data_IF_900830651586
#
_entry.id   IF_900830651586
#
_cell.length_a   1.000
_cell.length_b   1.000
_cell.length_c   1.000
_cell.angle_alpha   90.00
_cell.angle_beta   90.00
_cell.angle_gamma   90.00
#
_symmetry.space_group_name_H-M   'P 1'
#
loop_
_entity.id
_entity.type
_entity.pdbx_description
1 polymer ?
#
# COMPACT_ATOMS: atom_id res chain seq x y z
N UNK A 1 -15.43 24.85 12.68
CA UNK A 1 -14.23 24.22 12.31
C UNK A 1 -13.71 24.54 10.99
N UNK A 2 -12.39 25.05 11.01
CA UNK A 2 -11.36 25.67 9.94
C UNK A 2 -11.31 24.94 8.49
N UNK A 3 -11.57 25.66 7.73
CA UNK A 3 -11.49 24.97 6.54
C UNK A 3 -10.11 25.17 5.69
N UNK A 4 -9.57 24.12 5.12
CA UNK A 4 -7.89 24.26 4.25
C UNK A 4 -8.61 24.22 3.04
N UNK A 5 -7.72 24.92 2.35
CA UNK A 5 -8.22 24.60 0.80
C UNK A 5 -6.64 24.37 -0.04
N UNK A 6 -6.75 23.08 -0.81
CA UNK A 6 -5.70 22.66 -1.64
C UNK A 6 -6.14 21.92 -3.07
N UNK A 7 -5.58 22.38 -3.79
CA UNK A 7 -5.25 21.72 -5.02
C UNK A 7 -5.31 19.82 -4.64
N UNK A 8 -6.31 19.39 -5.30
CA UNK A 8 -6.79 18.05 -5.47
C UNK A 8 -6.79 17.05 -6.94
N UNK A 9 -6.12 15.57 -6.85
CA UNK A 9 -6.57 14.87 -8.21
C UNK A 9 -6.59 13.74 -7.17
N UNK A 10 -7.57 12.79 -7.69
CA UNK A 10 -7.43 11.76 -7.79
C UNK A 10 -6.93 10.85 -8.83
N UNK A 11 -6.40 10.72 -9.08
CA UNK A 11 -6.09 9.58 -10.41
C UNK A 11 -6.13 8.41 -10.37
N UNK A 12 -7.00 8.10 -11.55
CA UNK A 12 -7.46 6.38 -11.41
C UNK A 12 -7.56 6.23 -13.24
N UNK A 13 -7.87 5.11 -13.20
CA UNK A 13 -8.39 4.32 -15.05
C UNK A 13 -9.26 3.70 -15.14
N UNK A 14 -9.45 3.14 -16.41
CA UNK A 14 -10.54 1.72 -16.35
C UNK A 14 -9.86 0.85 -15.81
N UNK A 15 -8.74 0.61 -16.15
CA UNK A 15 -8.11 -1.16 -15.20
C UNK A 15 -7.02 -0.86 -14.71
N UNK A 16 -6.69 -1.90 -14.08
CA UNK A 16 -4.98 -2.58 -13.97
C UNK A 16 -4.29 -2.05 -14.70
N UNK A 17 -3.31 -1.60 -14.39
CA UNK A 17 -2.12 -2.37 -16.02
C UNK A 17 -2.16 -0.77 -17.15
N UNK A 18 -2.69 0.01 -16.70
CA UNK A 18 -3.19 1.44 -17.03
C UNK A 18 -2.22 2.03 -17.06
N UNK A 19 -1.13 1.95 -16.34
CA UNK A 19 -0.12 3.08 -15.69
C UNK A 19 -0.27 4.15 -14.92
N UNK A 20 -1.35 4.03 -14.06
CA UNK A 20 -1.35 5.02 -12.82
C UNK A 20 -0.65 5.36 -12.17
N UNK A 21 0.43 4.28 -11.69
CA UNK A 21 1.60 4.49 -10.37
C UNK A 21 2.95 5.40 -11.41
N UNK A 22 2.81 4.72 -12.91
CA UNK A 22 3.83 5.93 -13.81
C UNK A 22 3.47 6.97 -13.81
N UNK A 23 2.02 7.13 -14.06
CA UNK A 23 1.67 9.13 -14.45
C UNK A 23 1.28 9.83 -12.68
N UNK A 24 1.03 8.88 -12.00
CA UNK A 24 0.97 10.01 -10.48
C UNK A 24 2.83 10.29 -10.11
N UNK A 25 3.58 9.39 -10.31
CA UNK A 25 5.32 9.46 -10.38
C UNK A 25 5.36 10.26 -11.11
N UNK A 26 5.30 10.58 -12.18
CA UNK A 26 5.31 11.37 -13.08
C UNK A 26 5.22 12.71 -12.79
N UNK A 27 3.62 13.06 -12.43
CA UNK A 27 3.15 14.10 -11.76
C UNK A 27 3.79 14.66 -10.86
N UNK A 28 3.90 13.96 -10.03
CA UNK A 28 4.13 14.07 -8.06
C UNK A 28 5.66 14.61 -8.50
N UNK A 29 6.80 13.98 -9.37
CA UNK A 29 7.87 14.48 -9.79
C UNK A 29 7.94 15.74 -10.38
N UNK A 30 7.01 16.23 -11.38
CA UNK A 30 7.07 16.85 -12.22
C UNK A 30 7.11 18.79 -11.80
N UNK A 31 5.82 17.90 -10.61
CA UNK A 31 5.63 19.39 -9.43
C UNK A 31 6.20 19.95 -8.97
N UNK A 32 6.97 18.80 -8.09
CA UNK A 32 7.99 18.73 -7.53
C UNK A 32 9.35 19.64 -7.72
N UNK A 33 9.56 18.91 -9.28
CA UNK A 33 10.98 20.05 -9.86
C UNK A 33 10.46 21.04 -10.23
N UNK A 34 9.18 22.15 -10.03
CA UNK A 34 8.58 23.17 -10.22
C UNK A 34 8.86 23.73 -8.83
N UNK A 35 9.05 23.07 -7.76
CA UNK A 35 9.49 24.02 -6.18
C UNK A 35 7.89 23.79 -6.00
N UNK A 36 7.20 22.90 -6.07
CA UNK A 36 5.99 22.49 -5.41
C UNK A 36 6.13 21.54 -4.01
N UNK A 37 5.39 21.84 -3.36
CA UNK A 37 5.18 20.52 -1.82
C UNK A 37 3.71 19.86 -2.54
N UNK A 38 4.67 18.55 -2.95
CA UNK A 38 2.97 17.73 -3.48
C UNK A 38 3.14 16.59 -1.79
N UNK A 39 1.74 16.25 -1.83
CA UNK A 39 1.65 14.99 -1.09
C UNK A 39 0.91 13.88 -1.81
N UNK A 40 1.45 12.59 -1.96
CA UNK A 40 0.77 11.65 -2.30
C UNK A 40 0.25 10.54 -1.38
N UNK A 41 -0.95 9.95 -1.80
CA UNK A 41 -1.85 9.13 -1.12
C UNK A 41 -2.00 8.19 -1.88
N UNK A 42 -2.27 7.13 -1.41
CA UNK A 42 -2.50 5.48 -2.09
C UNK A 42 -3.98 4.82 -1.85
N UNK A 43 -5.02 4.75 -2.71
CA UNK A 43 -6.14 4.47 -2.50
C UNK A 43 -6.28 2.37 -2.14
N UNK A 44 -6.67 2.79 -1.04
CA UNK A 44 -6.44 0.69 -0.57
C UNK A 44 -5.65 0.34 -0.58
N UNK A 45 -5.24 -1.49 -0.17
CA UNK A 45 -4.26 -1.31 0.72
C UNK A 45 -2.92 -2.18 -0.51
N UNK A 46 -2.11 -1.17 -0.34
CA UNK A 46 -0.79 -1.35 -1.16
C UNK A 46 0.19 -1.14 -0.80
N UNK A 47 1.67 -2.14 -0.67
CA UNK A 47 2.91 -1.87 0.08
C UNK A 47 4.07 -1.43 -1.17
N UNK A 48 3.73 -2.06 -1.96
CA UNK A 48 4.87 -1.37 -3.15
C UNK A 48 5.00 -0.07 -3.71
N UNK A 49 3.23 0.31 -4.38
CA UNK A 49 3.03 1.46 -5.23
C UNK A 49 3.86 2.71 -4.56
N UNK A 50 3.54 2.46 -2.61
CA UNK A 50 3.83 3.71 -1.93
C UNK A 50 4.94 3.84 -1.80
N UNK A 51 6.37 3.32 -1.96
CA UNK A 51 7.44 3.26 -2.13
C UNK A 51 8.40 4.21 -3.54
N UNK A 52 7.40 3.89 -4.49
CA UNK A 52 8.14 4.62 -5.83
C UNK A 52 7.43 5.95 -5.59
N UNK A 53 6.35 6.16 -4.99
CA UNK A 53 4.80 7.46 -5.07
C UNK A 53 5.84 8.34 -3.73
N UNK A 54 6.63 7.84 -3.06
CA UNK A 54 7.62 8.39 -1.98
C UNK A 54 8.84 9.02 -2.61
N UNK A 55 9.60 8.47 -3.73
CA UNK A 55 10.72 8.85 -4.15
C UNK A 55 9.81 9.89 -4.61
N UNK A 56 9.11 10.07 -5.81
CA UNK A 56 8.50 10.69 -6.61
C UNK A 56 8.13 12.27 -6.01
N UNK A 57 7.51 11.96 -4.44
CA UNK A 57 6.90 13.48 -4.31
C UNK A 57 7.99 13.82 -3.35
N UNK A 58 9.18 12.93 -2.96
CA UNK A 58 9.88 13.25 -1.61
C UNK A 58 9.34 13.12 -0.02
N UNK A 59 8.64 12.90 0.05
CA UNK A 59 7.43 12.60 1.41
C UNK A 59 6.49 11.33 1.57
N UNK A 60 6.34 10.69 3.01
CA UNK A 60 5.61 9.61 3.00
C UNK A 60 4.48 9.17 2.37
N UNK A 61 4.15 8.37 1.97
CA UNK A 61 3.08 8.05 1.27
C UNK A 61 2.16 6.81 2.16
N UNK A 62 0.53 7.46 2.18
CA UNK A 62 -0.58 7.06 3.39
C UNK A 62 -1.47 6.39 2.70
N UNK A 63 -2.05 5.32 3.04
CA UNK A 63 -3.25 4.71 2.68
C UNK A 63 -4.42 5.43 2.86
N UNK A 64 -5.49 5.55 1.81
CA UNK A 64 -6.95 6.07 2.02
C UNK A 64 -8.28 5.35 1.66
N UNK A 65 -8.56 4.84 2.52
CA UNK A 65 -9.83 3.83 2.74
C UNK A 65 -10.89 3.83 3.20
N UNK A 66 -11.96 3.65 3.07
CA UNK A 66 -12.96 4.28 3.49
C UNK A 66 -13.71 3.10 4.64
N UNK A 67 -13.27 1.72 4.45
CA UNK A 67 -13.12 0.89 5.36
C UNK A 67 -12.21 0.55 6.15
N UNK A 68 -11.20 0.11 5.69
CA UNK A 68 -9.67 -0.18 6.52
C UNK A 68 -9.40 1.45 7.23
N UNK A 69 -9.24 2.08 6.89
CA UNK A 69 -8.36 2.91 7.15
C UNK A 69 -9.72 4.06 8.02
N UNK A 70 -11.02 4.18 7.66
CA UNK A 70 -11.80 4.55 8.13
C UNK A 70 -12.17 6.24 7.45
N UNK A 71 -13.24 6.60 7.55
CA UNK A 71 -13.61 8.26 7.12
C UNK A 71 -12.72 9.05 7.70
N UNK A 72 -12.79 8.85 9.03
CA UNK A 72 -12.22 10.06 10.30
C UNK A 72 -10.99 10.04 9.88
N UNK A 73 -10.41 9.02 9.60
CA UNK A 73 -8.66 9.19 9.58
C UNK A 73 -8.14 9.71 8.48
N UNK A 74 -9.26 9.43 7.40
CA UNK A 74 -8.81 9.59 5.61
C UNK A 74 -9.18 11.33 5.82
N UNK A 75 -10.09 11.94 6.55
CA UNK A 75 -10.80 13.08 6.77
C UNK A 75 -8.56 13.88 7.36
N UNK A 76 -8.63 13.11 8.65
CA UNK A 76 -7.62 13.66 9.27
C UNK A 76 -6.28 13.77 8.30
N UNK A 77 -5.88 12.67 7.73
CA UNK A 77 -5.04 12.79 6.70
C UNK A 77 -4.81 14.21 5.43
N UNK A 78 -6.03 14.08 5.40
CA UNK A 78 -6.39 14.65 3.80
C UNK A 78 -6.12 16.28 4.64
N UNK A 79 -6.69 16.65 5.59
CA UNK A 79 -6.72 17.79 6.41
C UNK A 79 -4.93 18.51 6.62
N UNK A 80 -4.23 17.49 7.07
CA UNK A 80 -2.92 18.00 7.40
C UNK A 80 -2.29 17.59 6.25
N UNK A 81 -2.73 17.34 5.02
CA UNK A 81 -1.73 17.36 3.84
C UNK A 81 -2.05 18.55 3.47
N UNK A 82 -3.09 19.22 2.99
CA UNK A 82 -3.75 20.32 2.93
C UNK A 82 -3.05 21.84 3.19
N UNK A 83 -2.81 21.15 4.61
CA UNK A 83 -2.17 22.40 5.72
C UNK A 83 -0.71 23.04 4.83
N UNK A 84 -0.09 21.64 4.48
CA UNK A 84 1.72 21.93 4.39
C UNK A 84 2.00 21.53 2.47
N UNK A 85 0.90 21.34 1.78
CA UNK A 85 1.23 21.05 0.26
C UNK A 85 0.32 22.22 -0.53
N UNK A 86 1.03 21.93 -1.83
CA UNK A 86 0.79 22.78 -3.01
C UNK A 86 -0.18 22.04 -3.93
N UNK A 87 0.22 20.67 -3.60
CA UNK A 87 -0.81 19.53 -4.59
C UNK A 87 -1.08 18.58 -3.66
N UNK A 88 -2.14 18.06 -3.62
CA UNK A 88 -2.38 16.38 -3.44
C UNK A 88 -2.88 15.82 -4.46
N UNK A 89 -1.95 14.57 -4.76
CA UNK A 89 -2.47 13.64 -5.77
C UNK A 89 -2.59 11.80 -4.51
N UNK A 90 -3.35 11.50 -5.23
CA UNK A 90 -4.51 10.47 -4.63
C UNK A 90 -4.51 9.28 -6.03
N UNK A 91 -3.40 8.15 -5.84
CA UNK A 91 -3.26 7.25 -6.57
C UNK A 91 -4.57 6.00 -6.30
N UNK A 92 -5.33 5.83 -7.12
CA UNK A 92 -6.14 5.17 -7.30
C UNK A 92 -5.98 3.64 -7.26
N UNK A 93 -6.90 2.64 -6.87
CA UNK A 93 -6.07 0.75 -6.82
C UNK A 93 -7.39 0.58 -8.28
N UNK A 94 -7.14 -0.56 -9.04
CA UNK A 94 -7.62 -1.15 -9.53
C UNK A 94 -8.25 -0.26 -11.02
N UNK A 95 -9.39 -0.40 -10.97
CA UNK A 95 -9.80 0.56 -12.25
C UNK A 95 -11.52 1.61 -11.17
N UNK A 96 -10.99 2.60 -11.64
CA UNK A 96 -11.95 3.76 -11.24
C UNK A 96 -13.34 3.43 -10.38
N UNK A 97 -14.10 2.15 -10.79
CA UNK A 97 -15.02 2.15 -10.27
C UNK A 97 -14.94 0.54 -9.80
N UNK A 98 -14.08 0.13 -9.74
CA UNK A 98 -13.77 -1.78 -9.08
C UNK A 98 -14.17 -1.50 -7.71
N UNK A 99 -13.93 -2.49 -6.93
CA UNK A 99 -14.38 -2.75 -5.62
C UNK A 99 -15.58 -2.12 -5.03
N UNK A 100 -14.98 -2.03 -3.46
CA UNK A 100 -16.19 -1.66 -2.70
C UNK A 100 -15.42 -1.35 -1.21
N UNK A 101 -15.17 0.05 -1.07
CA UNK A 101 -15.24 0.92 -1.72
C UNK A 101 -14.87 0.90 -2.53
N UNK A 102 -14.95 1.20 -3.50
CA UNK A 102 -14.38 2.14 -4.83
C UNK A 102 -13.31 3.25 -4.65
N UNK A 103 -12.50 3.79 -5.39
CA UNK A 103 -11.56 5.29 -5.85
C UNK A 103 -12.89 6.12 -6.34
N UNK A 104 -13.90 5.74 -7.37
CA UNK A 104 -14.68 6.68 -7.38
C UNK A 104 -15.44 7.03 -5.96
N UNK A 105 -15.55 5.85 -5.05
CA UNK A 105 -16.88 6.53 -3.78
C UNK A 105 -16.34 7.44 -2.70
N UNK A 106 -14.58 7.36 -2.74
CA UNK A 106 -13.67 8.06 -2.08
C UNK A 106 -13.40 9.35 -2.55
N UNK A 107 -13.49 8.96 -3.79
CA UNK A 107 -13.35 10.93 -4.84
C UNK A 107 -14.63 11.56 -4.34
N UNK A 108 -16.29 10.83 -4.57
CA UNK A 108 -17.31 11.81 -3.85
C UNK A 108 -17.57 11.76 -2.60
N UNK A 109 -16.99 10.82 -2.00
CA UNK A 109 -17.04 11.02 -0.21
C UNK A 109 -15.77 12.45 0.30
N UNK A 110 -15.01 12.55 -0.70
CA UNK A 110 -14.04 13.56 -0.42
C UNK A 110 -14.30 15.04 -1.44
N UNK A 111 -15.36 14.73 -2.22
CA UNK A 111 -15.70 16.11 -3.56
C UNK A 111 -14.25 16.02 -4.21
N UNK A 112 -13.11 15.06 -4.38
CA UNK A 112 -11.86 14.98 -4.89
C UNK A 112 -11.96 14.69 -6.69
N UNK A 113 -11.69 15.88 -7.65
CA UNK A 113 -11.87 15.86 -9.04
C UNK A 113 -10.93 14.38 -9.44
N UNK A 114 -11.62 13.93 -10.23
CA UNK A 114 -11.21 12.13 -11.01
C UNK A 114 -10.56 13.05 -12.26
N UNK A 115 -8.81 12.68 -12.33
CA UNK A 115 -8.30 12.50 -13.53
C UNK A 115 -8.04 10.99 -14.44
N UNK A 116 -8.48 10.55 -14.93
CA UNK A 116 -8.47 9.60 -15.56
C UNK A 116 -7.35 9.58 -16.57
N UNK A 117 -6.90 8.52 -16.26
CA UNK A 117 -5.51 7.97 -16.99
C UNK A 117 -5.81 6.62 -17.90
N UNK A 118 -6.21 7.23 -19.22
CA UNK A 118 -6.73 6.29 -20.17
C UNK A 118 -4.73 5.46 -21.33
N UNK A 119 -4.91 3.83 -21.05
CA UNK A 119 -3.91 3.61 -22.05
C UNK A 119 -4.48 3.99 -23.17
N UNK A 120 -3.52 4.65 -24.01
CA UNK A 120 -3.70 5.09 -25.53
C UNK A 120 -3.10 3.99 -26.58
N UNK A 121 -1.81 3.26 -25.64
CA UNK A 121 -1.13 2.28 -26.52
C UNK A 121 -1.81 1.94 -28.11
N UNK A 122 -3.11 0.89 -28.20
CA UNK A 122 -3.54 0.82 -29.12
C UNK A 122 -5.24 1.38 -29.25
N UNK A 123 -5.41 3.37 -29.22
CA UNK A 123 -6.67 4.20 -29.47
C UNK A 123 -6.18 4.59 -30.31
N UNK A 124 -7.01 5.30 -31.10
CA UNK A 124 -7.40 6.04 -31.98
C UNK A 124 -8.32 7.23 -31.14
N UNK A 125 -9.62 7.69 -32.04
CA UNK A 125 -11.05 8.60 -31.53
C UNK A 125 -11.27 7.72 -30.72
N UNK A 126 -11.58 6.26 -30.17
CA UNK A 126 -12.26 5.46 -29.12
C UNK A 126 -11.59 5.88 -27.99
N UNK A 127 -10.59 6.58 -28.28
CA UNK A 127 -10.42 7.37 -26.35
C UNK A 127 -11.48 8.02 -25.95
N UNK A 128 -12.36 8.99 -26.83
CA UNK A 128 -13.52 9.97 -26.29
C UNK A 128 -14.03 9.47 -25.96
N UNK A 129 -14.72 8.19 -26.53
CA UNK A 129 -15.55 7.04 -25.55
C UNK A 129 -15.49 6.84 -24.09
N UNK A 130 -14.12 6.50 -24.09
CA UNK A 130 -13.68 5.66 -22.83
C UNK A 130 -13.73 6.89 -22.29
N UNK A 131 -13.36 8.15 -22.15
CA UNK A 131 -13.08 8.97 -21.42
C UNK A 131 -14.46 9.90 -21.22
N UNK A 132 -15.58 9.75 -22.10
CA UNK A 132 -16.91 9.98 -21.51
C UNK A 132 -17.48 9.16 -21.09
N UNK A 133 -17.56 7.98 -21.12
CA UNK A 133 -18.14 6.90 -20.45
C UNK A 133 -17.59 6.63 -18.83
N UNK A 134 -16.15 6.60 -18.78
CA UNK A 134 -15.67 7.55 -17.22
C UNK A 134 -16.36 8.98 -16.43
N UNK A 135 -16.64 9.99 -17.53
CA UNK A 135 -16.69 11.10 -16.72
C UNK A 135 -18.27 10.85 -16.53
N UNK A 136 -19.27 10.05 -17.10
CA UNK A 136 -20.30 10.31 -17.16
C UNK A 136 -21.24 9.31 -16.75
N UNK A 137 -20.65 8.10 -15.93
CA UNK A 137 -21.12 6.79 -15.86
C UNK A 137 -21.59 6.69 -14.10
N UNK A 138 -21.30 7.71 -13.52
CA UNK A 138 -21.44 8.26 -12.31
C UNK A 138 -22.03 9.63 -11.87
N UNK A 139 -23.24 10.70 -12.16
CA UNK A 139 -23.38 11.64 -12.38
C UNK A 139 -23.06 12.92 -11.19
N UNK A 140 -22.43 11.76 -10.35
CA UNK A 140 -21.99 12.59 -8.76
C UNK A 140 -21.22 12.79 -9.07
N UNK A 141 -20.32 12.18 -9.71
CA UNK A 141 -18.37 12.07 -9.40
C UNK A 141 -17.94 13.54 -9.67
N UNK A 142 -17.07 14.09 -9.25
CA UNK A 142 -16.39 15.23 -9.80
C UNK A 142 -15.36 14.67 -10.91
N UNK A 143 -15.23 15.54 -11.78
CA UNK A 143 -14.15 14.76 -12.81
C UNK A 143 -13.33 16.10 -13.31
N UNK A 144 -12.01 15.77 -13.15
CA UNK A 144 -11.48 17.01 -13.62
C UNK A 144 -11.07 16.95 -15.45
N UNK A 145 -10.79 15.70 -15.64
CA UNK A 145 -10.32 15.48 -17.39
C UNK A 145 -9.48 14.23 -16.99
N UNK A 146 -8.74 14.10 -18.38
CA UNK A 146 -8.16 12.86 -19.18
C UNK A 146 -6.96 13.21 -19.23
N UNK A 147 -5.59 12.25 -19.06
CA UNK A 147 -4.28 12.18 -19.35
C UNK A 147 -3.94 11.13 -20.01
N UNK A 148 -3.12 10.84 -21.56
CA UNK A 148 -3.51 9.77 -22.10
C UNK A 148 -1.89 9.41 -21.78
N UNK A 149 -2.14 7.74 -21.66
CA UNK A 149 -0.45 7.24 -21.30
C UNK A 149 -0.29 6.52 -22.33
N UNK A 150 1.11 6.39 -22.61
CA UNK A 150 1.84 5.20 -23.67
C UNK A 150 1.27 5.78 -25.16
N UNK A 151 1.17 6.94 -25.39
CA UNK A 151 1.34 7.82 -26.42
C UNK A 151 2.38 7.57 -27.60
N UNK A 152 2.15 7.36 -28.81
CA UNK A 152 3.56 6.72 -30.12
C UNK A 152 3.71 8.10 -30.08
N UNK A 153 3.29 9.78 -30.26
CA UNK A 153 4.00 11.17 -30.85
C UNK A 153 2.88 12.05 -30.98
N UNK A 154 3.11 13.32 -31.07
CA UNK A 154 2.22 14.35 -30.87
C UNK A 154 1.35 14.50 -31.71
N UNK A 155 1.32 14.03 -32.83
CA UNK A 155 0.57 13.54 -34.60
C UNK A 155 -0.89 12.34 -33.48
N UNK A 156 -0.16 11.77 -32.94
CA UNK A 156 -1.46 10.68 -31.88
C UNK A 156 -1.94 11.28 -30.97
N UNK A 157 -1.34 11.98 -30.14
CA UNK A 157 -1.62 13.13 -29.14
C UNK A 157 -2.65 14.11 -29.51
N UNK A 158 -2.97 14.25 -30.53
CA UNK A 158 -3.43 15.37 -31.42
C UNK A 158 -5.11 14.91 -31.61
N UNK A 159 -4.50 13.41 -32.35
CA UNK A 159 -5.86 12.67 -32.60
C UNK A 159 -6.95 12.35 -31.50
N UNK A 160 -5.80 12.34 -30.62
CA UNK A 160 -6.62 11.37 -29.15
C UNK A 160 -7.63 12.90 -28.65
N UNK A 161 -6.65 13.87 -28.67
CA UNK A 161 -7.83 15.31 -28.09
C UNK A 161 -8.78 15.75 -28.96
N UNK A 162 -8.27 15.40 -30.38
CA UNK A 162 -9.34 16.01 -31.31
C UNK A 162 -10.83 14.80 -31.28
N UNK A 163 -10.57 13.31 -30.12
CA UNK A 163 -12.09 13.03 -30.09
C UNK A 163 -12.99 12.68 -28.85
N UNK A 164 -12.01 14.00 -27.98
CA UNK A 164 -12.65 13.83 -26.89
C UNK A 164 -14.22 14.90 -26.67
N UNK A 165 -14.64 14.80 -26.29
CA UNK A 165 -16.45 15.76 -26.41
C UNK A 165 -16.37 16.60 -25.94
N UNK A 166 -16.89 17.66 -26.18
CA UNK A 166 -16.90 19.72 -25.75
C UNK A 166 -16.95 19.22 -24.45
N UNK A 167 -16.20 19.86 -23.61
CA UNK A 167 -16.51 20.04 -22.17
C UNK A 167 -15.11 19.11 -21.05
N UNK A 168 -15.12 17.93 -21.52
CA UNK A 168 -13.58 17.37 -21.13
C UNK A 168 -12.39 17.88 -21.22
N UNK A 169 -12.05 18.06 -20.47
CA UNK A 169 -10.46 18.67 -19.90
C UNK A 169 -9.55 17.66 -20.66
N UNK A 170 -8.53 17.58 -21.64
CA UNK A 170 -7.09 17.13 -21.93
C UNK A 170 -6.05 17.94 -20.93
N UNK A 171 -5.66 17.37 -20.07
CA UNK A 171 -4.58 17.76 -19.09
C UNK A 171 -3.34 17.06 -19.35
N UNK A 172 -2.81 16.44 -20.51
CA UNK A 172 -1.69 15.71 -21.26
C UNK A 172 -1.68 14.62 -21.95
N UNK A 173 -0.66 14.24 -22.05
CA UNK A 173 -0.12 12.90 -22.32
C UNK A 173 1.31 12.56 -21.52
N UNK A 174 1.58 11.35 -21.78
CA UNK A 174 2.78 10.68 -21.25
C UNK A 174 3.51 9.68 -22.36
N UNK A 175 4.25 10.20 -23.39
CA UNK A 175 5.06 9.29 -24.35
C UNK A 175 5.17 7.53 -23.81
N UNK A 176 4.91 6.26 -24.64
CA UNK A 176 5.81 5.26 -24.19
C UNK A 176 7.54 5.32 -23.99
N UNK A 177 7.84 5.32 -22.54
CA UNK A 177 9.11 5.75 -22.40
C UNK A 177 9.30 3.71 -21.69
N UNK A 178 10.05 3.60 -22.30
CA UNK A 178 10.81 1.78 -22.04
C UNK A 178 11.75 2.00 -20.96
N UNK A 179 12.57 3.01 -20.82
CA UNK A 179 13.74 2.95 -20.52
C UNK A 179 13.38 3.49 -18.89
N UNK A 180 12.27 4.49 -18.96
CA UNK A 180 11.73 4.39 -17.39
C UNK A 180 10.49 4.06 -17.24
N UNK A 181 10.47 2.67 -17.63
CA UNK A 181 9.34 1.50 -17.36
C UNK A 181 9.52 1.30 -16.36
N UNK A 182 8.72 1.14 -15.04
CA UNK A 182 8.72 0.73 -13.50
C UNK A 182 8.78 -1.18 -13.81
N UNK A 183 10.05 -1.80 -13.29
CA UNK A 183 10.42 -3.71 -13.58
C UNK A 183 8.79 -3.74 -12.79
N UNK A 184 8.18 -4.66 -13.58
CA UNK A 184 6.52 -5.54 -12.66
C UNK A 184 7.27 -7.05 -12.42
N UNK A 185 6.51 -7.61 -11.37
CA UNK A 185 6.91 -8.72 -10.59
C UNK A 185 5.70 -9.14 -11.08
N UNK A 186 5.54 -10.72 -10.53
CA UNK A 186 4.09 -11.32 -10.01
C UNK A 186 3.15 -10.34 -10.03
N UNK A 187 3.05 -9.93 -8.55
CA UNK A 187 2.22 -9.31 -7.92
C UNK A 187 1.84 -8.03 -7.86
N UNK A 188 2.94 -7.02 -8.67
CA UNK A 188 2.96 -5.90 -8.99
C UNK A 188 4.40 -5.50 -9.44
N UNK A 189 4.46 -3.94 -8.64
CA UNK A 189 6.52 -3.33 -8.80
C UNK A 189 7.24 -4.25 -8.74
N UNK A 190 8.38 -3.87 -8.76
CA UNK A 190 9.56 -4.35 -7.91
C UNK A 190 9.39 -3.07 -6.68
N UNK A 191 9.98 -3.18 -5.54
CA UNK A 191 10.05 -2.67 -4.76
C UNK A 191 11.61 -1.07 -5.07
N UNK A 192 10.83 -0.24 -4.28
CA UNK A 192 11.55 0.76 -4.67
C UNK A 192 13.07 1.02 -4.18
N UNK A 193 13.28 0.32 -3.17
CA UNK A 193 14.70 -0.37 -2.60
C UNK A 193 15.52 -0.87 -3.80
N UNK A 194 14.58 -2.09 -4.49
CA UNK A 194 15.38 -2.74 -5.75
C UNK A 194 15.48 -2.30 -6.62
N UNK A 195 15.56 -1.15 -6.50
CA UNK A 195 15.66 0.57 -8.32
C UNK A 195 16.66 1.05 -8.30
N UNK A 196 18.24 0.89 -8.13
CA UNK A 196 19.08 1.61 -7.73
C UNK A 196 18.40 3.01 -8.53
N UNK A 197 18.29 3.00 -9.86
CA UNK A 197 17.99 4.14 -10.97
C UNK A 197 17.17 4.53 -10.95
N UNK A 198 15.73 4.20 -10.44
CA UNK A 198 14.40 4.88 -9.93
C UNK A 198 14.56 6.61 -9.81
N UNK A 199 14.95 7.24 -9.43
CA UNK A 199 15.44 8.78 -9.26
C UNK A 199 15.53 9.30 -10.65
N UNK A 200 16.50 8.31 -11.35
CA UNK A 200 16.56 8.41 -12.88
C UNK A 200 15.46 7.83 -13.98
N UNK A 201 14.61 7.33 -13.74
CA UNK A 201 13.33 7.08 -14.01
C UNK A 201 12.76 7.98 -13.87
N UNK A 202 12.24 8.21 -12.65
CA UNK A 202 11.26 9.35 -12.21
C UNK A 202 11.34 10.51 -12.92
N UNK A 203 12.67 10.93 -12.87
CA UNK A 203 12.99 12.07 -13.65
C UNK A 203 13.15 11.96 -15.04
N UNK A 204 13.00 11.06 -15.93
CA UNK A 204 12.73 11.01 -17.36
C UNK A 204 11.39 10.56 -17.16
N UNK A 205 10.69 10.28 -16.47
CA UNK A 205 9.07 10.05 -16.60
C UNK A 205 8.33 11.81 -16.45
N UNK A 206 8.94 12.27 -15.75
CA UNK A 206 8.08 13.73 -15.60
C UNK A 206 8.68 14.78 -16.62
N UNK A 207 10.32 14.89 -17.45
CA UNK A 207 10.35 15.34 -18.25
C UNK A 207 10.18 14.75 -19.43
N UNK A 208 9.57 13.86 -19.47
CA UNK A 208 8.31 13.26 -20.72
C UNK A 208 7.37 13.60 -20.82
N UNK A 209 6.78 13.84 -19.69
CA UNK A 209 5.42 14.81 -19.20
C UNK A 209 5.32 15.26 -20.19
N UNK A 210 4.41 15.63 -21.13
CA UNK A 210 3.23 16.89 -21.73
C UNK A 210 2.46 17.48 -21.34
N UNK A 211 2.39 18.35 -20.74
CA UNK A 211 1.04 19.18 -20.09
C UNK A 211 0.43 20.19 -20.66
N UNK A 212 -1.05 20.13 -20.85
CA UNK A 212 -1.07 21.77 -20.66
C UNK A 212 -1.06 23.01 -20.65
N UNK A 213 -1.56 24.34 -20.94
CA UNK A 213 -1.17 25.70 -20.14
C UNK A 213 -2.52 24.74 -18.64
N UNK A 214 -1.56 25.47 -17.51
CA UNK A 214 -2.46 25.78 -16.41
C UNK A 214 -2.96 24.28 -15.90
N UNK A 215 -1.83 23.10 -15.58
CA UNK A 215 -1.89 21.77 -14.69
C UNK A 215 -2.41 21.63 -14.07
N UNK A 216 -2.18 23.04 -13.01
CA UNK A 216 -3.05 22.78 -11.67
C UNK A 216 -4.47 22.53 -11.69
N UNK A 217 -4.95 21.70 -10.64
CA UNK A 217 -6.44 20.98 -10.39
C UNK A 217 -7.02 22.40 -9.93
N UNK A 218 -8.13 22.89 -9.61
CA UNK A 218 -8.94 23.43 -8.30
C UNK A 218 -8.68 23.10 -7.15
N UNK A 219 -8.77 23.76 -6.33
CA UNK A 219 -8.93 23.40 -4.77
C UNK A 219 -9.67 23.21 -4.44
N UNK A 220 -9.95 22.20 -3.60
CA UNK A 220 -11.21 21.21 -2.56
C UNK A 220 -10.78 21.82 -1.32
N UNK A 221 -12.14 21.57 -0.84
CA UNK A 221 -11.95 22.00 0.69
C UNK A 221 -11.73 21.04 1.70
N UNK A 222 -11.25 20.89 2.79
CA UNK A 222 -10.95 19.69 3.23
C UNK A 222 -11.30 20.49 4.79
N UNK A 223 -11.98 20.18 5.44
CA UNK A 223 -12.85 20.78 6.77
C UNK A 223 -11.38 20.23 7.71
N UNK A 224 -11.01 20.85 8.88
CA UNK A 224 -9.86 20.32 9.74
C UNK A 224 -10.44 19.33 10.49
N UNK A 225 -9.63 18.32 11.05
CA UNK A 225 -10.00 17.37 11.93
C UNK A 225 -8.74 17.51 12.64
N UNK A 226 -9.23 16.91 14.08
CA UNK A 226 -8.01 16.94 15.36
C UNK A 226 -7.63 15.57 15.18
N UNK A 227 -6.32 15.09 15.73
CA UNK A 227 -6.15 13.98 15.74
C UNK A 227 -6.42 13.53 17.39
N UNK A 228 -7.27 12.54 17.45
CA UNK A 228 -7.03 12.28 19.02
C UNK A 228 -6.01 11.82 20.02
N UNK A 229 -5.84 12.49 20.75
CA UNK A 229 -5.19 11.78 21.90
C UNK A 229 -4.86 10.67 22.30
N UNK A 230 -3.83 9.83 21.85
CA UNK A 230 -3.28 8.83 21.66
C UNK A 230 -2.37 8.00 23.06
N UNK A 231 -3.17 7.42 23.57
CA UNK A 231 -2.50 6.83 25.06
C UNK A 231 -0.91 6.22 25.10
N UNK A 232 -0.24 6.69 25.48
CA UNK A 232 1.34 6.06 25.54
C UNK A 232 1.62 5.16 26.20
N UNK A 233 0.75 4.06 25.66
CA UNK A 233 0.93 2.65 26.02
C UNK A 233 2.29 2.20 26.22
N UNK A 234 3.02 1.87 24.87
CA UNK A 234 4.28 1.71 24.37
C UNK A 234 5.49 2.42 24.91
N UNK A 235 5.33 3.42 26.21
CA UNK A 235 6.61 4.01 26.60
C UNK A 235 7.41 3.06 27.06
N UNK A 236 8.28 2.73 26.78
CA UNK A 236 9.65 2.27 27.19
C UNK A 236 9.82 1.19 26.55
N UNK A 237 9.03 0.44 25.71
CA UNK A 237 8.98 -0.46 24.85
C UNK A 237 9.70 -0.67 23.44
N UNK A 238 10.98 -0.78 23.35
CA UNK A 238 11.84 -1.36 22.25
C UNK A 238 11.02 -2.84 21.49
N UNK A 239 10.68 -2.19 20.31
CA UNK A 239 10.02 -2.97 19.33
C UNK A 239 11.17 -3.48 18.33
N UNK A 240 11.69 -4.41 18.07
CA UNK A 240 12.46 -5.09 16.83
C UNK A 240 11.43 -5.25 15.76
N UNK A 241 11.68 -4.91 14.11
CA UNK A 241 10.69 -4.41 13.22
C UNK A 241 11.87 -5.51 12.27
N UNK A 242 11.36 -7.08 11.86
CA UNK A 242 12.17 -7.34 10.40
C UNK A 242 12.13 -6.24 9.08
N UNK A 243 12.90 -6.13 8.65
CA UNK A 243 13.02 -5.16 7.29
C UNK A 243 13.72 -5.20 6.62
N UNK A 244 14.01 -6.17 5.29
CA UNK A 244 14.78 -6.29 4.05
C UNK A 244 13.79 -6.68 3.22
N UNK A 245 14.65 -7.28 1.83
CA UNK A 245 13.66 -7.50 0.73
C UNK A 245 12.66 -8.86 0.92
N UNK A 246 13.26 -9.85 2.22
CA UNK A 246 12.19 -10.66 2.27
C UNK A 246 10.86 -10.12 3.22
N UNK A 247 10.87 -9.01 4.18
CA UNK A 247 10.30 -8.50 5.13
C UNK A 247 9.76 -7.40 4.66
N UNK A 248 9.38 -6.64 3.60
CA UNK A 248 8.67 -5.63 3.51
C UNK A 248 7.24 -4.69 3.12
N UNK A 249 6.29 -5.29 3.44
CA UNK A 249 5.13 -4.55 3.36
C UNK A 249 4.56 -4.28 4.76
N UNK A 250 5.12 -3.24 4.97
CA UNK A 250 4.57 -2.49 6.54
C UNK A 250 4.08 -0.92 5.75
N UNK A 251 3.09 -0.87 6.57
CA UNK A 251 1.86 0.39 6.40
C UNK A 251 3.19 1.43 7.21
N UNK A 252 3.47 2.17 6.97
CA UNK A 252 4.01 3.76 7.29
C UNK A 252 2.93 4.35 8.34
N UNK A 253 1.74 3.87 8.56
CA UNK A 253 1.12 5.09 9.25
C UNK A 253 0.85 3.81 10.20
N UNK A 254 1.59 2.46 10.21
CA UNK A 254 1.84 1.33 11.35
C UNK A 254 2.98 1.74 12.70
N UNK A 255 4.21 2.31 11.61
CA UNK A 255 5.58 2.74 12.25
C UNK A 255 5.33 3.85 13.31
N UNK A 256 4.50 4.79 12.49
CA UNK A 256 3.96 6.26 13.10
C UNK A 256 3.07 5.87 13.79
N UNK A 257 2.30 5.12 14.52
CA UNK A 257 1.85 4.75 15.45
C UNK A 257 2.24 4.36 16.76
N UNK A 258 2.82 3.26 16.33
CA UNK A 258 3.95 2.87 17.68
C UNK A 258 4.41 3.75 18.45
N UNK A 259 5.45 4.84 17.38
CA UNK A 259 6.18 6.05 17.86
C UNK A 259 5.98 7.02 18.67
N UNK A 260 4.08 7.56 17.87
CA UNK A 260 3.00 8.24 18.98
C UNK A 260 2.98 7.78 19.98
N UNK A 261 2.57 6.24 20.13
CA UNK A 261 2.18 5.81 21.53
C UNK A 261 3.69 5.22 22.30
N UNK A 262 4.91 5.61 21.91
CA UNK A 262 6.40 6.07 22.69
C UNK A 262 6.98 4.55 22.77
N UNK A 263 6.83 3.89 21.69
CA UNK A 263 7.14 2.69 20.82
C UNK A 263 8.81 3.38 20.73
N UNK A 264 10.03 2.78 20.93
CA UNK A 264 11.40 2.72 20.15
C UNK A 264 11.44 1.55 18.87
N UNK A 265 11.39 1.83 17.85
CA UNK A 265 11.45 1.34 16.42
C UNK A 265 12.84 0.71 16.68
N UNK A 266 13.58 -0.48 16.35
CA UNK A 266 15.05 -0.75 15.65
C UNK A 266 14.75 -1.87 14.73
N UNK A 267 15.31 -1.19 13.20
CA UNK A 267 14.77 -2.45 12.55
C UNK A 267 16.33 -3.61 11.85
N UNK A 268 16.26 -4.55 11.58
CA UNK A 268 16.64 -5.31 11.82
C UNK A 268 16.47 -6.25 10.07
N UNK A 269 17.65 -6.79 9.46
CA UNK A 269 17.71 -7.65 8.45
C UNK A 269 17.49 -9.13 8.63
N UNK A 270 16.44 -10.34 8.49
CA UNK A 270 16.71 -11.16 8.57
C UNK A 270 17.91 -12.16 7.48
N UNK A 271 18.04 -11.15 6.43
CA UNK A 271 18.62 -11.59 5.47
C UNK A 271 19.74 -11.57 5.48
N UNK A 272 20.34 -10.57 6.36
CA UNK A 272 22.01 -10.81 6.71
C UNK A 272 22.41 -10.39 7.97
N UNK A 273 21.27 -10.12 8.92
CA UNK A 273 21.66 -10.26 10.16
C UNK A 273 21.67 -11.46 11.11
N UNK A 274 22.73 -11.98 11.73
CA UNK A 274 22.94 -13.47 12.23
C UNK A 274 22.30 -13.66 13.52
N UNK A 275 21.80 -12.61 13.98
CA UNK A 275 21.00 -13.03 15.42
C UNK A 275 20.08 -11.93 15.87
N UNK A 276 18.98 -12.49 16.61
CA UNK A 276 17.87 -11.20 16.92
C UNK A 276 18.50 -10.54 17.89
N UNK A 277 17.62 -9.27 17.49
CA UNK A 277 18.16 -8.57 18.32
C UNK A 277 17.62 -7.73 19.74
N UNK A 278 18.35 -7.39 20.59
CA UNK A 278 17.25 -7.49 22.07
C UNK A 278 16.48 -6.21 21.88
N UNK A 279 14.88 -6.89 22.33
CA UNK A 279 13.72 -6.28 21.68
C UNK A 279 13.09 -6.83 23.03
N UNK A 280 11.94 -5.60 23.52
CA UNK A 280 10.86 -6.13 24.10
C UNK A 280 9.66 -6.33 23.41
N UNK A 281 9.32 -6.34 22.13
CA UNK A 281 8.85 -7.20 20.75
C UNK A 281 9.41 -7.33 20.14
N UNK A 282 8.36 -8.31 18.79
CA UNK A 282 9.26 -8.37 17.86
C UNK A 282 8.16 -8.17 16.43
N UNK A 283 8.58 -7.79 15.43
CA UNK A 283 7.09 -7.68 14.37
C UNK A 283 8.17 -7.96 13.21
N UNK A 284 7.44 -9.28 12.46
CA UNK A 284 7.60 -9.58 11.34
C UNK A 284 6.66 -9.46 10.05
N UNK A 285 6.44 -8.59 9.41
CA UNK A 285 5.63 -8.08 8.45
C UNK A 285 5.58 -9.07 7.57
N UNK A 286 4.61 -8.67 6.53
CA UNK A 286 4.66 -9.43 5.13
C UNK A 286 5.90 -9.35 4.30
N UNK A 287 6.22 -10.26 2.82
CA UNK A 287 7.00 -9.72 1.90
C UNK A 287 6.82 -11.35 1.20
N UNK A 288 8.38 -11.35 0.69
CA UNK A 288 8.20 -12.61 0.00
C UNK A 288 9.43 -13.72 0.65
N UNK A 289 9.14 -13.99 1.69
CA UNK A 289 10.52 -15.14 2.20
C UNK A 289 10.80 -16.38 1.38
N UNK A 290 9.17 -16.92 0.36
CA UNK A 290 9.56 -18.00 0.03
C UNK A 290 10.46 -17.62 -1.27
N UNK A 291 11.00 -16.27 -1.60
CA UNK A 291 12.35 -16.08 -2.39
C UNK A 291 13.84 -16.03 -2.07
N UNK A 292 13.90 -16.37 -1.06
CA UNK A 292 14.83 -15.96 0.33
C UNK A 292 15.04 -17.59 1.10
N UNK A 293 14.52 -18.33 0.41
CA UNK A 293 14.59 -19.86 1.68
C UNK A 293 15.88 -20.38 1.31
N UNK A 294 16.54 -20.33 0.96
CA UNK A 294 18.13 -20.61 1.70
C UNK A 294 18.76 -20.05 2.25
N UNK A 295 18.97 -18.26 1.87
CA UNK A 295 19.16 -17.91 3.36
C UNK A 295 18.47 -17.30 4.92
N UNK A 296 17.37 -17.53 4.86
CA UNK A 296 16.44 -17.93 6.28
C UNK A 296 16.88 -18.97 6.76
N UNK A 297 16.66 -20.01 6.23
CA UNK A 297 16.88 -21.50 6.48
C UNK A 297 18.21 -21.45 6.93
N UNK A 298 19.05 -21.27 6.50
CA UNK A 298 20.66 -20.86 6.72
C UNK A 298 20.90 -20.05 7.95
N UNK A 299 20.20 -19.22 8.80
CA UNK A 299 20.12 -18.43 9.49
C UNK A 299 19.53 -18.88 10.79
N UNK A 300 20.22 -19.71 11.81
CA UNK A 300 20.24 -20.79 12.68
C UNK A 300 20.06 -19.55 13.71
N UNK A 301 21.40 -19.14 14.09
CA UNK A 301 20.91 -17.52 14.92
C UNK A 301 19.63 -16.96 15.35
N UNK A 302 19.51 -16.52 13.97
CA UNK A 302 18.06 -16.20 14.40
C UNK A 302 17.27 -16.62 14.89
N UNK A 303 16.96 -17.99 14.14
CA UNK A 303 15.95 -18.93 14.52
C UNK A 303 16.14 -19.27 16.02
N UNK A 304 17.12 -19.40 16.68
CA UNK A 304 17.42 -19.76 18.04
C UNK A 304 17.09 -18.64 19.05
N UNK A 305 17.48 -17.52 18.48
CA UNK A 305 16.84 -15.98 19.47
C UNK A 305 14.92 -16.54 19.03
N UNK A 306 14.71 -16.60 18.14
CA UNK A 306 13.53 -16.22 17.78
C UNK A 306 12.84 -17.45 19.09
N UNK A 307 12.77 -18.64 18.96
CA UNK A 307 12.49 -19.44 19.60
C UNK A 307 13.12 -19.20 21.29
N UNK A 308 14.26 -18.83 21.21
CA UNK A 308 14.68 -18.28 23.07
C UNK A 308 13.54 -17.40 22.90
N UNK A 309 12.82 -16.23 22.51
CA UNK A 309 12.06 -15.25 22.95
C UNK A 309 10.94 -15.66 23.01
N UNK A 310 10.28 -16.85 22.14
CA UNK A 310 9.04 -17.42 22.59
C UNK A 310 8.98 -18.15 23.74
N UNK A 311 9.94 -18.84 24.27
CA UNK A 311 9.65 -19.41 25.44
C UNK A 311 9.54 -18.40 26.73
N UNK A 312 10.66 -17.07 26.59
CA UNK A 312 10.72 -16.27 27.44
C UNK A 312 9.26 -15.41 27.44
N UNK A 313 8.27 -16.04 26.62
CA UNK A 313 7.03 -15.49 26.75
C UNK A 313 6.80 -13.70 25.69
N UNK A 314 8.20 -13.27 25.18
CA UNK A 314 8.20 -12.03 24.40
C UNK A 314 7.01 -11.79 23.39
N UNK A 315 6.76 -10.68 23.71
CA UNK A 315 5.18 -10.48 22.25
C UNK A 315 6.07 -10.86 20.91
N UNK A 316 5.60 -11.54 19.96
CA UNK A 316 6.02 -11.69 18.52
C UNK A 316 4.71 -11.43 17.67
N UNK A 317 4.75 -10.56 16.51
CA UNK A 317 3.01 -10.29 15.61
C UNK A 317 4.11 -10.84 14.27
N UNK A 318 3.23 -11.56 13.71
CA UNK A 318 3.81 -12.01 12.38
C UNK A 318 2.77 -11.96 11.63
N UNK A 319 2.76 -11.36 10.20
CA UNK A 319 1.99 -11.21 9.41
C UNK A 319 2.40 -11.80 8.28
N UNK A 320 1.52 -11.86 7.34
CA UNK A 320 1.47 -12.51 5.61
C UNK A 320 2.89 -13.76 5.96
N UNK A 321 4.13 -13.01 5.03
CA UNK A 321 5.16 -13.62 5.18
C UNK A 321 5.86 -13.88 6.15
N UNK A 322 5.81 -12.80 6.96
CA UNK A 322 6.13 -13.19 8.32
C UNK A 322 5.79 -14.17 8.95
N UNK A 323 4.14 -14.38 8.89
CA UNK A 323 3.87 -15.87 9.56
C UNK A 323 4.17 -16.75 8.80
N UNK A 324 4.06 -16.92 7.49
CA UNK A 324 4.83 -17.60 6.37
C UNK A 324 6.21 -18.59 7.41
N UNK A 325 7.35 -17.89 7.61
CA UNK A 325 8.35 -18.10 8.03
C UNK A 325 8.61 -18.56 9.70
N UNK A 326 7.56 -18.25 10.10
CA UNK A 326 7.57 -18.94 11.61
C UNK A 326 6.95 -20.40 11.38
N UNK A 327 6.32 -20.93 10.54
CA UNK A 327 6.37 -22.36 10.70
C UNK A 327 7.47 -22.88 10.33
N UNK A 328 7.28 -24.54 10.03
CA UNK A 328 8.47 -25.61 9.93
C UNK A 328 9.06 -25.72 8.88
N UNK A 329 7.96 -25.46 7.78
CA UNK A 329 8.60 -25.58 6.44
C UNK A 329 8.12 -24.26 5.36
N UNK A 330 8.79 -24.03 4.86
CA UNK A 330 7.88 -23.74 3.24
C UNK A 330 8.32 -24.20 2.10
N UNK A 331 7.20 -24.69 1.31
CA UNK A 331 7.45 -24.57 -0.06
C UNK A 331 7.05 -24.10 -1.30
N UNK A 332 7.96 -23.87 -2.27
CA UNK A 332 8.05 -22.71 -3.37
C UNK A 332 7.15 -23.19 -3.94
N UNK A 333 6.58 -21.99 -5.17
CA UNK A 333 6.09 -22.14 -6.40
C UNK A 333 6.78 -23.13 -7.47
N UNK A 334 7.90 -23.64 -7.63
CA UNK A 334 8.87 -24.54 -7.93
C UNK A 334 8.43 -25.68 -7.07
N UNK A 335 8.00 -26.34 -5.93
CA UNK A 335 8.23 -27.57 -5.37
C UNK A 335 9.45 -27.94 -4.58
N UNK A 336 10.10 -26.68 -4.39
CA UNK A 336 11.09 -27.08 -3.42
C UNK A 336 11.00 -26.83 -2.01
N UNK A 337 11.03 -27.66 -1.03
CA UNK A 337 10.68 -27.41 0.22
C UNK A 337 11.66 -27.26 0.71
N UNK A 338 11.99 -26.27 2.15
CA UNK A 338 12.80 -25.85 2.81
C UNK A 338 12.47 -25.80 4.22
N UNK A 339 13.45 -26.13 4.97
CA UNK A 339 13.22 -25.80 6.77
C UNK A 339 12.90 -24.02 6.97
N UNK A 340 12.08 -24.01 7.64
CA UNK A 340 11.63 -22.81 8.50
C UNK A 340 11.86 -22.47 9.54
N UNK A 341 11.41 -21.73 10.39
CA UNK A 341 11.77 -21.39 11.88
C UNK A 341 11.48 -22.12 13.27
N UNK A 342 10.21 -23.04 12.85
CA UNK A 342 9.66 -23.70 13.72
C UNK A 342 8.91 -23.42 14.68
N UNK A 343 8.51 -22.38 15.04
CA UNK A 343 7.85 -21.44 16.20
C UNK A 343 6.07 -21.98 16.11
N UNK A 344 5.65 -22.32 14.62
CA UNK A 344 4.30 -22.69 14.78
C UNK A 344 4.35 -24.11 13.90
N UNK A 345 4.05 -24.90 14.42
CA UNK A 345 3.48 -26.47 13.80
C UNK A 345 3.07 -26.60 12.42
N UNK A 346 3.11 -26.90 11.44
CA UNK A 346 2.98 -26.91 10.55
C UNK A 346 3.70 -26.77 9.26
N UNK A 347 2.85 -26.43 7.93
CA UNK A 347 3.80 -26.22 7.04
C UNK A 347 2.83 -25.00 5.56
N UNK A 348 3.48 -24.22 5.20
CA UNK A 348 2.84 -23.39 3.97
C UNK A 348 3.59 -23.88 2.58
N UNK A 349 2.65 -23.95 1.63
CA UNK A 349 2.74 -24.11 0.21
C UNK A 349 2.42 -22.86 -0.52
N UNK A 350 3.38 -22.56 -1.26
CA UNK A 350 2.91 -21.93 -2.63
C UNK A 350 1.92 -22.30 -3.56
N UNK A 351 0.85 -21.54 -3.76
CA UNK A 351 0.22 -21.80 -4.87
C UNK A 351 -0.03 -21.29 -6.47
N UNK A 352 -0.22 -21.48 -7.44
CA UNK A 352 -0.51 -20.80 -8.95
C UNK A 352 -1.80 -19.86 -8.32
N UNK A 353 -2.87 -20.11 -8.00
CA UNK A 353 -3.91 -19.55 -7.55
C UNK A 353 -3.58 -18.79 -6.38
N UNK A 354 -4.61 -17.47 -6.52
CA UNK A 354 -4.63 -16.90 -5.20
C UNK A 354 -5.54 -17.71 -4.13
N UNK A 355 -4.84 -16.99 -3.07
CA UNK A 355 -4.89 -18.04 -1.56
C UNK A 355 -6.26 -17.19 -0.26
N UNK A 356 -5.83 -16.16 -0.66
CA UNK A 356 -6.44 -15.07 0.13
C UNK A 356 -6.52 -13.32 -0.83
N UNK A 357 -7.39 -12.95 -0.65
CA UNK A 357 -7.81 -11.23 -1.20
C UNK A 357 -9.38 -10.90 -0.43
N UNK A 358 -8.81 -9.52 -0.03
CA UNK A 358 -9.60 -8.40 0.11
C UNK A 358 -9.34 -8.02 1.71
N UNK A 359 -10.07 -7.18 2.26
CA UNK A 359 -10.41 -6.22 3.41
C UNK A 359 -11.00 -7.11 4.60
N UNK A 360 -10.31 -7.18 5.69
CA UNK A 360 -11.19 -8.40 6.45
C UNK A 360 -10.89 -7.61 7.71
N UNK A 361 -11.52 -7.85 8.80
CA UNK A 361 -11.52 -7.44 10.35
C UNK A 361 -11.30 -8.90 11.11
N UNK A 362 -10.78 -8.42 12.28
CA UNK A 362 -10.09 -9.96 13.25
C UNK A 362 -10.37 -9.62 14.57
N UNK A 363 -11.54 -9.83 14.84
CA UNK A 363 -11.80 -9.70 16.86
C UNK A 363 -10.69 -10.37 17.39
N UNK A 364 -10.16 -9.54 18.36
CA UNK A 364 -8.94 -10.36 19.06
C UNK A 364 -9.76 -10.46 20.27
N UNK A 365 -8.59 -10.60 21.56
CA UNK A 365 -8.37 -10.29 22.44
C UNK A 365 -8.36 -9.64 23.55
N UNK A 366 -7.22 -8.76 22.81
CA UNK A 366 -7.12 -7.00 22.46
C UNK A 366 -8.25 -6.10 21.63
N UNK A 367 -8.75 -6.98 20.92
CA UNK A 367 -9.75 -5.81 20.33
C UNK A 367 -9.91 -5.84 18.94
N UNK A 368 -10.76 -4.69 18.00
CA UNK A 368 -11.13 -5.18 16.51
C UNK A 368 -9.73 -4.93 16.05
N UNK A 369 -9.07 -5.21 15.19
CA UNK A 369 -8.30 -4.58 14.01
C UNK A 369 -8.68 -5.06 12.70
N UNK A 370 -8.97 -3.68 11.61
CA UNK A 370 -8.73 -4.07 10.51
C UNK A 370 -7.53 -4.39 9.52
N UNK A 371 -7.66 -4.71 8.61
CA UNK A 371 -6.87 -4.67 7.86
C UNK A 371 -7.13 -5.64 6.12
N UNK A 372 -6.13 -6.18 5.55
CA UNK A 372 -6.55 -6.89 4.09
C UNK A 372 -5.73 -8.01 4.24
N UNK A 373 -5.71 -8.82 3.11
CA UNK A 373 -5.06 -10.14 2.90
C UNK A 373 -4.65 -10.19 1.57
N UNK A 374 -3.69 -10.37 0.93
CA UNK A 374 -3.14 -10.84 -0.28
C UNK A 374 -2.03 -11.84 -0.49
N UNK A 375 -2.35 -13.49 -0.76
CA UNK A 375 -1.08 -13.96 -0.81
C UNK A 375 -1.80 -15.19 -1.82
N UNK A 376 -0.48 -15.79 -1.68
CA UNK A 376 -0.58 -17.14 -2.94
C UNK A 376 -0.15 -18.33 -2.15
N UNK A 377 -0.21 -18.57 -1.48
CA UNK A 377 0.10 -19.47 0.10
C UNK A 377 -1.51 -20.18 0.61
N UNK A 378 -0.99 -21.15 1.02
CA UNK A 378 -1.72 -22.09 1.90
C UNK A 378 -1.15 -22.59 2.79
N UNK A 379 -1.45 -22.59 3.67
CA UNK A 379 -1.43 -23.25 5.49
C UNK A 379 -1.72 -24.92 5.49
N UNK A 380 -1.03 -25.78 6.17
CA UNK A 380 -1.33 -27.13 6.57
C UNK A 380 -0.91 -26.70 7.88
N UNK A 381 -1.91 -26.89 9.16
CA UNK A 381 -1.28 -26.64 10.44
C UNK A 381 -2.34 -27.62 11.26
N UNK A 382 -1.88 -28.15 12.49
CA UNK A 382 -3.02 -28.41 13.42
C UNK A 382 -3.29 -27.79 14.21
N UNK A 383 -2.57 -26.32 14.50
CA UNK A 383 -3.30 -25.64 15.45
C UNK A 383 -4.52 -25.23 15.27
N UNK A 384 -5.49 -25.12 16.61
CA UNK A 384 -6.73 -24.42 16.29
C UNK A 384 -6.56 -23.22 16.30
N UNK A 385 -7.06 -22.48 15.22
CA UNK A 385 -7.07 -20.66 15.51
C UNK A 385 -7.67 -20.21 16.47
N UNK A 386 -7.23 -18.61 17.12
CA UNK A 386 -7.23 -18.43 18.00
C UNK A 386 -8.83 -17.37 17.63
N UNK A 387 -8.78 -16.78 16.60
CA UNK A 387 -9.59 -16.18 15.99
C UNK A 387 -9.99 -16.85 14.51
N UNK A 388 -10.94 -16.28 13.39
CA UNK A 388 -11.12 -16.03 12.55
C UNK A 388 -11.70 -14.84 12.01
N UNK A 389 -10.71 -14.38 11.46
CA UNK A 389 -11.13 -12.68 10.33
C UNK A 389 -12.21 -12.53 9.71
N UNK A 390 -13.45 -11.83 10.19
CA UNK A 390 -14.53 -11.55 8.95
C UNK A 390 -14.23 -10.87 8.18
N UNK A 391 -14.52 -11.02 6.90
CA UNK A 391 -14.48 -9.87 5.29
C UNK A 391 -15.26 -9.19 5.53
N UNK A 392 -15.37 -7.96 4.53
CA UNK A 392 -16.28 -6.51 4.51
C UNK A 392 -17.40 -7.44 3.87
N UNK A 393 -17.30 -8.34 3.30
CA UNK A 393 -18.69 -9.08 2.98
C UNK A 393 -19.76 -10.26 3.91
N UNK A 394 -19.03 -10.11 5.17
CA UNK A 394 -19.77 -10.52 6.46
C UNK A 394 -19.26 -12.26 6.45
N UNK A 395 -18.81 -12.38 4.99
CA UNK A 395 -18.08 -14.19 4.57
C UNK A 395 -17.18 -13.99 5.62
N UNK A 396 -16.52 -15.70 6.20
CA UNK A 396 -15.63 -15.75 6.84
C UNK A 396 -13.76 -15.85 6.29
N UNK A 397 -13.33 -15.08 6.49
CA UNK A 397 -11.63 -14.65 6.14
C UNK A 397 -10.96 -15.45 6.96
N UNK A 398 -9.44 -15.05 6.95
CA UNK A 398 -7.96 -15.50 7.53
C UNK A 398 -8.64 -16.16 8.79
N UNK A 399 -7.40 -17.08 9.59
CA UNK A 399 -7.33 -17.24 10.48
C UNK A 399 -6.38 -16.73 11.20
N UNK A 400 -6.27 -16.73 12.60
CA UNK A 400 -5.37 -15.92 13.39
C UNK A 400 -5.24 -16.97 14.47
N UNK A 401 -3.66 -17.22 14.02
CA UNK A 401 -3.14 -18.88 15.28
C UNK A 401 -2.30 -17.83 16.08
N UNK A 402 -2.12 -18.73 17.34
CA UNK A 402 -1.43 -18.08 19.00
C UNK A 402 -0.79 -18.58 19.64
N UNK A 403 0.22 -18.97 19.56
CA UNK A 403 1.43 -19.73 20.50
C UNK A 403 1.68 -19.07 21.58
N UNK A 404 1.63 -19.12 22.74
CA UNK A 404 2.52 -18.10 23.71
C UNK A 404 1.81 -16.68 23.62
N UNK A 405 2.75 -16.16 22.96
CA UNK A 405 2.53 -15.05 22.92
C UNK A 405 2.79 -14.40 21.38
N UNK A 406 3.36 -15.32 20.38
CA UNK A 406 3.32 -15.42 19.14
C UNK A 406 1.94 -15.27 18.64
N UNK A 407 1.26 -14.42 17.96
CA UNK A 407 0.26 -14.14 17.49
C UNK A 407 0.67 -13.49 15.59
N UNK A 408 0.00 -14.78 14.86
CA UNK A 408 0.67 -14.88 13.34
C UNK A 408 -0.94 -14.88 12.55
N UNK A 409 -0.74 -14.35 11.27
CA UNK A 409 -1.90 -14.69 10.03
C UNK A 409 -1.97 -13.49 9.08
N UNK A 410 -2.27 -14.39 7.65
CA UNK A 410 -2.14 -13.38 6.84
C UNK A 410 -2.64 -12.19 6.61
N UNK A 411 -3.36 -11.98 7.62
CA UNK A 411 -3.75 -10.64 7.69
C UNK A 411 -2.57 -9.97 8.15
N UNK A 412 -2.80 -8.13 7.10
CA UNK A 412 -1.98 -7.44 7.44
C UNK A 412 -2.62 -6.32 8.55
N UNK A 413 -2.48 -5.80 9.09
CA UNK A 413 -3.22 -5.30 10.30
C UNK A 413 -2.52 -3.81 9.67
N UNK A 414 -4.01 -2.37 9.81
CA UNK A 414 -4.22 -1.62 9.43
C UNK A 414 -4.20 -0.78 11.46
N UNK A 415 -3.14 -0.86 11.90
CA UNK A 415 -3.37 -0.46 13.05
C UNK A 415 -3.90 0.60 13.86
N UNK A 416 -4.06 1.65 12.98
CA UNK A 416 -4.65 2.94 13.33
C UNK A 416 -6.03 2.52 13.51
N UNK A 417 -6.55 1.65 12.94
CA UNK A 417 -8.15 1.28 12.69
C UNK A 417 -8.64 0.92 14.36
N UNK A 418 -7.68 0.49 15.08
CA UNK A 418 -7.65 0.17 16.39
C UNK A 418 -6.33 -0.32 17.08
N UNK A 419 -5.84 1.62 17.80
CA UNK A 419 -4.57 2.19 17.99
C UNK A 419 -4.45 0.95 19.46
N UNK A 420 -5.40 1.21 20.50
CA UNK A 420 -5.18 0.22 21.40
C UNK A 420 -4.94 -1.50 21.35
N UNK A 421 -5.66 -1.93 20.95
CA UNK A 421 -5.15 -3.20 20.60
C UNK A 421 -4.32 -3.70 19.95
N UNK A 422 -3.59 -2.32 19.03
CA UNK A 422 -2.42 -3.00 18.28
C UNK A 422 -1.75 -2.86 19.40
N UNK A 423 -1.07 -1.61 19.97
CA UNK A 423 -0.29 -1.79 21.08
C UNK A 423 -0.56 -3.05 21.96
N UNK A 424 -1.57 -2.94 22.70
CA UNK A 424 -1.56 -4.38 23.51
C UNK A 424 -1.12 -5.90 22.88
N UNK A 425 -0.78 -6.25 21.06
CA UNK A 425 0.04 -7.32 20.90
C UNK A 425 1.68 -6.86 20.99
N UNK A 426 2.06 -5.51 21.51
CA UNK A 426 3.63 -5.60 21.87
C UNK A 426 3.45 -5.94 23.08
N UNK A 427 2.46 -5.69 24.28
CA UNK A 427 3.08 -5.73 25.59
C UNK A 427 2.86 -7.03 26.10
N UNK A 428 3.52 -7.10 27.02
CA UNK A 428 3.84 -8.61 28.16
C UNK A 428 2.50 -8.77 29.12
#
# INVERSE_FOLDING_TARGET
MSIVECPALLVAAPSSGSGKTSVTAALARYFRQQGKEVRVFKTGPDFIDPGVLECASGHPVYQLDLWMVGEAECRRRLAAAAREADLILIEGVMGLFDGTPSSADLAEYFGIPVLAVIDASAQAQTFGALALGLATYRPALPFAGVLANRVASPHHAGMLKSSLPPGLRWFGWLPKEREAALPERHLGLVGADEMPDLDAKLDRLAGALVMEQDPMPAAVAFPAAEAPALPRLLRDIRIAIARDHAFAFIYRANLDLLTAMGATLEFFSPLADKALPAADAYYFPGGYPELHLDTLSANTGLRDGLLAAQAAGTPILAECGGMMAMFDAITDAGGRRMAMWGLLPGEVEMQARLGGLGLQAAELPEGTLRGHTFHYSTTKTSLPPLAKATKQSGSEGEAVYRVGRLTASYLHGYWPSNPEAAARLFMR
#
